data_IF_855097353620
#
_entry.id   IF_855097353620
#
_cell.length_a   1.000
_cell.length_b   1.000
_cell.length_c   1.000
_cell.angle_alpha   90.00
_cell.angle_beta   90.00
_cell.angle_gamma   90.00
#
_symmetry.space_group_name_H-M   'P 1'
#
loop_
_entity.id
_entity.type
_entity.pdbx_description
1 polymer ?
#
# COMPACT_ATOMS: atom_id res chain seq x y z
N UNK A 1 41.94 18.37 39.18
CA UNK A 1 42.35 17.51 38.20
C UNK A 1 41.71 16.81 37.35
N UNK A 2 41.25 17.19 36.24
CA UNK A 2 40.43 16.04 35.23
C UNK A 2 41.05 15.10 34.92
N UNK A 3 39.64 13.84 35.24
CA UNK A 3 40.34 12.81 34.72
C UNK A 3 39.96 12.21 33.58
N UNK A 4 40.78 12.14 32.99
CA UNK A 4 40.43 12.01 31.08
C UNK A 4 40.21 10.30 31.05
N UNK A 5 39.12 10.40 30.91
CA UNK A 5 38.49 8.98 30.76
C UNK A 5 39.12 8.24 29.20
N UNK A 6 40.13 7.88 29.02
CA UNK A 6 40.48 6.99 27.70
C UNK A 6 38.78 5.98 28.11
N UNK A 7 38.76 6.70 26.21
CA UNK A 7 37.44 5.11 26.27
C UNK A 7 38.41 4.26 25.37
N UNK A 8 37.87 3.15 26.24
CA UNK A 8 38.13 1.77 25.91
C UNK A 8 38.31 1.29 24.51
N UNK A 9 39.21 0.84 23.69
CA UNK A 9 38.82 0.65 21.99
C UNK A 9 37.78 0.08 21.85
N UNK A 10 37.31 -0.83 22.60
CA UNK A 10 35.84 -1.78 22.27
C UNK A 10 34.94 -0.45 22.65
N UNK A 11 34.39 -0.13 23.35
CA UNK A 11 33.74 1.30 23.61
C UNK A 11 33.45 1.71 22.29
N UNK A 12 34.86 2.79 22.15
CA UNK A 12 34.93 3.57 20.92
C UNK A 12 34.93 2.82 19.39
N UNK A 13 34.55 1.55 19.60
CA UNK A 13 34.22 1.31 18.16
C UNK A 13 32.65 0.72 18.04
N UNK A 14 32.26 0.06 19.57
CA UNK A 14 30.99 0.20 19.41
C UNK A 14 30.09 1.73 19.14
N UNK A 15 30.48 2.55 19.70
CA UNK A 15 30.21 3.93 19.15
C UNK A 15 30.38 4.61 17.89
N UNK A 16 31.82 4.03 17.43
CA UNK A 16 31.69 4.35 15.64
C UNK A 16 30.40 3.56 14.84
N UNK A 17 30.73 2.61 15.11
CA UNK A 17 29.59 1.82 14.71
C UNK A 17 28.13 2.08 14.32
N UNK A 18 27.71 1.89 15.94
CA UNK A 18 26.41 2.64 16.17
C UNK A 18 26.42 4.05 15.63
N UNK A 19 27.06 4.84 15.19
CA UNK A 19 26.68 6.34 14.30
C UNK A 19 26.61 5.90 13.08
N UNK A 20 27.48 4.85 12.52
CA UNK A 20 27.64 4.25 11.05
C UNK A 20 25.90 4.07 10.77
N UNK A 21 25.70 3.52 11.67
CA UNK A 21 24.19 2.55 11.10
C UNK A 21 22.89 3.55 11.13
N UNK A 22 23.12 4.66 12.33
CA UNK A 22 21.98 5.81 12.40
C UNK A 22 22.20 6.87 11.37
N UNK A 23 23.18 6.51 11.05
CA UNK A 23 23.57 7.64 9.51
C UNK A 23 23.14 6.91 8.10
N UNK A 24 24.04 5.52 8.28
CA UNK A 24 22.91 5.25 6.89
C UNK A 24 21.38 5.00 7.34
N UNK A 25 20.75 4.84 8.57
CA UNK A 25 19.53 4.21 8.40
C UNK A 25 18.77 5.82 8.49
N UNK A 26 19.07 6.90 8.99
CA UNK A 26 18.62 8.10 8.37
C UNK A 26 18.47 8.69 6.99
N UNK A 27 19.89 8.38 6.50
CA UNK A 27 20.05 8.49 5.14
C UNK A 27 18.69 7.97 4.11
N UNK A 28 18.54 6.42 4.47
CA UNK A 28 18.05 5.81 3.79
C UNK A 28 16.33 6.05 4.17
N UNK A 29 16.10 6.37 5.62
CA UNK A 29 14.59 7.10 5.43
C UNK A 29 14.25 8.28 4.82
N UNK A 30 15.38 9.05 4.79
CA UNK A 30 14.85 10.45 4.42
C UNK A 30 14.54 9.71 2.73
N UNK A 31 15.50 8.97 2.13
CA UNK A 31 15.10 8.17 0.73
C UNK A 31 13.81 7.88 0.77
N UNK A 32 13.55 7.42 1.51
CA UNK A 32 11.90 6.51 1.81
C UNK A 32 10.93 7.29 1.37
N UNK A 33 11.06 8.31 2.25
CA UNK A 33 9.96 9.28 2.42
C UNK A 33 9.52 10.32 1.00
N UNK A 34 10.86 10.51 0.47
CA UNK A 34 10.95 10.91 -0.92
C UNK A 34 10.20 9.97 -1.93
N UNK A 35 10.21 8.97 -1.50
CA UNK A 35 9.92 7.66 -2.81
C UNK A 35 8.05 7.25 -2.15
N UNK A 36 7.29 7.65 -1.13
CA UNK A 36 6.16 7.23 -0.95
C UNK A 36 5.16 7.39 -1.89
N UNK A 37 4.29 5.71 -2.20
CA UNK A 37 3.45 5.29 -3.35
C UNK A 37 2.44 6.75 -2.99
N UNK A 38 1.92 7.31 -4.32
CA UNK A 38 1.16 8.82 -4.34
C UNK A 38 -0.33 8.35 -4.19
N UNK A 39 -0.65 9.17 -3.40
CA UNK A 39 -2.40 8.51 -3.08
C UNK A 39 -3.27 9.89 -3.90
N UNK A 40 -4.03 9.40 -4.73
CA UNK A 40 -4.68 10.20 -5.55
C UNK A 40 -6.17 10.84 -5.26
N UNK A 41 -5.64 12.37 -5.56
CA UNK A 41 -7.09 12.98 -4.94
C UNK A 41 -8.60 12.38 -5.35
N UNK A 42 -8.59 12.07 -6.29
CA UNK A 42 -9.28 11.28 -6.94
C UNK A 42 -9.76 10.37 -8.03
N UNK A 43 -10.27 9.32 -7.72
CA UNK A 43 -10.56 7.79 -8.67
C UNK A 43 -11.74 8.10 -9.16
N UNK A 44 -11.61 8.04 -10.48
CA UNK A 44 -13.54 8.21 -11.34
C UNK A 44 -12.86 7.78 -12.33
N UNK A 45 -14.32 7.63 -13.03
CA UNK A 45 -14.52 6.39 -14.49
C UNK A 45 -14.46 8.21 -15.73
N UNK A 46 -13.89 7.23 -16.51
CA UNK A 46 -13.89 8.20 -18.01
C UNK A 46 -14.92 9.24 -18.71
N UNK A 47 -16.15 8.41 -17.46
CA UNK A 47 -17.24 9.72 -18.03
C UNK A 47 -17.15 10.70 -16.71
N UNK A 48 -16.27 10.68 -16.43
CA UNK A 48 -16.15 11.82 -14.79
C UNK A 48 -17.08 11.31 -13.19
N UNK A 49 -17.19 9.62 -13.21
CA UNK A 49 -17.98 9.56 -12.14
C UNK A 49 -17.13 9.16 -10.93
N UNK A 50 -16.88 9.95 -9.83
CA UNK A 50 -16.25 9.39 -8.91
C UNK A 50 -16.11 8.06 -8.34
N UNK A 51 -15.72 7.20 -8.23
CA UNK A 51 -15.35 6.02 -7.50
C UNK A 51 -15.23 6.20 -6.03
N UNK A 52 -13.65 6.95 -5.68
CA UNK A 52 -13.59 7.04 -4.27
C UNK A 52 -12.77 8.44 -4.17
N UNK A 53 -12.53 8.55 -3.13
CA UNK A 53 -11.56 9.90 -3.03
C UNK A 53 -9.86 9.42 -2.15
N UNK A 54 -9.13 10.04 -2.36
CA UNK A 54 -8.21 9.88 -1.85
C UNK A 54 -8.38 10.00 0.15
N UNK A 55 -9.42 10.86 0.12
CA UNK A 55 -9.43 11.02 2.34
C UNK A 55 -9.91 9.68 2.23
N UNK A 56 -10.90 9.20 1.13
CA UNK A 56 -11.65 7.74 1.73
C UNK A 56 -10.36 6.28 1.39
N UNK A 57 -9.37 6.66 0.87
CA UNK A 57 -8.11 6.12 0.83
C UNK A 57 -7.58 6.04 2.34
N UNK A 58 -7.06 7.42 2.52
CA UNK A 58 -6.90 7.08 4.19
C UNK A 58 -7.96 6.82 5.14
N UNK A 59 -9.15 7.33 4.72
CA UNK A 59 -9.99 6.88 5.85
C UNK A 59 -10.17 5.27 6.29
N UNK A 60 -10.21 4.74 5.14
CA UNK A 60 -9.80 3.12 5.16
C UNK A 60 -8.58 1.83 5.90
N UNK A 61 -7.58 3.09 5.86
CA UNK A 61 -6.74 2.52 6.65
C UNK A 61 -6.87 2.64 8.07
N UNK A 62 -7.39 4.14 8.08
CA UNK A 62 -7.80 4.18 9.62
C UNK A 62 -8.73 3.36 10.04
N UNK A 63 -9.84 2.93 9.21
CA UNK A 63 -10.44 1.79 9.55
C UNK A 63 -10.45 0.46 9.81
N UNK A 64 -9.22 -0.40 8.81
CA UNK A 64 -8.75 -1.25 8.92
C UNK A 64 -7.50 -1.13 10.58
N UNK A 65 -7.59 -0.30 10.99
CA UNK A 65 -6.53 -0.21 11.76
C UNK A 65 -7.59 -0.17 13.41
N UNK A 66 -8.61 0.55 12.84
CA UNK A 66 -9.66 0.64 14.04
C UNK A 66 -10.31 -0.85 14.24
N UNK A 67 -10.84 -1.42 13.04
CA UNK A 67 -11.05 -2.71 13.41
C UNK A 67 -10.26 -4.06 13.69
N UNK A 68 -9.13 -3.68 13.70
CA UNK A 68 -7.57 -5.08 14.21
C UNK A 68 -7.69 -5.55 13.30
N UNK A 69 -7.96 -4.80 11.92
CA UNK A 69 -8.25 -5.91 10.73
C UNK A 69 -6.78 -6.67 10.20
N UNK A 70 -5.39 -5.82 10.38
CA UNK A 70 -3.98 -6.36 10.46
C UNK A 70 -3.29 -7.06 11.29
N UNK A 71 -4.32 -7.57 12.58
CA UNK A 71 -3.52 -8.41 13.23
C UNK A 71 -4.72 -9.87 12.59
N UNK A 72 -5.74 -9.46 12.29
CA UNK A 72 -6.64 -10.55 11.67
C UNK A 72 -5.91 -11.16 10.64
N UNK A 73 -5.72 -10.41 9.45
CA UNK A 73 -5.08 -11.00 8.13
C UNK A 73 -3.66 -9.90 8.16
N UNK A 74 -3.83 -10.11 6.73
CA UNK A 74 -2.12 -9.13 6.14
C UNK A 74 -2.18 -8.42 5.38
N UNK A 75 -1.44 -7.42 5.14
CA UNK A 75 -1.99 -6.34 3.90
C UNK A 75 -0.20 -5.87 3.30
N UNK A 76 -0.08 -6.18 2.18
CA UNK A 76 1.78 -6.42 1.38
C UNK A 76 2.06 -7.33 2.35
N UNK A 77 1.64 -8.57 2.71
CA UNK A 77 2.63 -9.90 3.54
C UNK A 77 2.73 -9.42 5.09
N UNK A 78 2.18 -7.93 5.47
CA UNK A 78 2.62 -7.78 6.98
C UNK A 78 1.08 -7.51 7.86
N UNK A 79 1.40 -8.17 8.99
CA UNK A 79 -0.14 -8.69 9.29
C UNK A 79 -0.01 -9.83 9.70
N UNK A 80 -1.29 -10.34 10.66
CA UNK A 80 -1.49 -11.59 10.65
C UNK A 80 -2.04 -12.27 9.88
N UNK A 81 -1.87 -13.87 10.11
CA UNK A 81 -1.88 -15.06 9.05
C UNK A 81 -3.45 -15.77 9.31
N UNK A 82 -3.65 -15.12 10.40
CA UNK A 82 -5.31 -16.04 10.24
C UNK A 82 -6.73 -15.58 9.33
N UNK A 83 -6.68 -14.37 8.72
CA UNK A 83 -7.42 -14.43 7.71
C UNK A 83 -6.68 -14.12 6.92
N UNK A 84 -7.32 -13.36 5.65
CA UNK A 84 -6.74 -13.37 3.90
C UNK A 84 -5.82 -12.20 3.72
N UNK A 85 -4.85 -12.40 2.83
CA UNK A 85 -4.02 -11.31 2.18
C UNK A 85 -4.80 -10.46 1.85
N UNK A 86 -5.08 -9.07 2.15
CA UNK A 86 -6.45 -8.21 1.82
C UNK A 86 -5.93 -8.11 0.15
N UNK A 87 -4.18 -7.79 -0.10
CA UNK A 87 -3.26 -7.47 -0.96
C UNK A 87 -3.45 -8.22 -2.08
N UNK A 88 -3.51 -9.20 -1.83
CA UNK A 88 -3.75 -10.13 -2.41
C UNK A 88 -5.13 -11.18 -3.18
N UNK A 89 -5.72 -10.85 -2.09
CA UNK A 89 -7.19 -10.76 -2.80
C UNK A 89 -7.57 -9.59 -3.33
N UNK A 90 -7.53 -8.43 -3.34
CA UNK A 90 -7.55 -7.35 -4.33
C UNK A 90 -7.00 -7.90 -5.97
N UNK A 91 -5.72 -8.06 -6.15
CA UNK A 91 -4.79 -8.67 -7.20
C UNK A 91 -5.63 -9.60 -7.76
N UNK A 92 -6.44 -10.83 -6.77
CA UNK A 92 -6.83 -11.61 -7.46
C UNK A 92 -8.55 -11.36 -8.15
N UNK A 93 -8.89 -10.22 -7.62
CA UNK A 93 -10.37 -9.72 -8.63
C UNK A 93 -9.78 -8.65 -9.78
N UNK A 94 -8.86 -8.03 -9.60
CA UNK A 94 -8.17 -7.23 -10.42
C UNK A 94 -7.79 -8.58 -11.83
N UNK A 95 -6.99 -9.64 -11.69
CA UNK A 95 -6.46 -10.64 -12.58
C UNK A 95 -7.88 -11.28 -13.51
N UNK A 96 -8.94 -11.34 -12.73
CA UNK A 96 -10.55 -11.74 -12.92
C UNK A 96 -10.86 -11.27 -14.21
N UNK A 97 -10.27 -9.95 -14.33
CA UNK A 97 -11.44 -8.69 -15.26
C UNK A 97 -10.36 -8.99 -16.73
N UNK A 98 -11.10 -9.19 -17.46
CA UNK A 98 -10.60 -10.12 -18.79
C UNK A 98 -9.28 -9.39 -20.08
N UNK A 99 -9.34 -7.96 -19.15
CA UNK A 99 -8.09 -7.49 -19.56
C UNK A 99 -7.54 -5.96 -18.08
N UNK A 100 -6.07 -6.12 -18.41
CA UNK A 100 -5.60 -5.77 -17.41
C UNK A 100 -6.22 -3.98 -16.73
N UNK A 101 -6.98 -3.56 -15.87
CA UNK A 101 -7.54 -2.74 -15.41
C UNK A 101 -6.27 -1.32 -16.03
N UNK A 102 -6.51 -0.57 -16.61
CA UNK A 102 -6.01 0.38 -16.78
C UNK A 102 -6.33 2.23 -16.07
N UNK A 103 -5.30 2.10 -15.61
CA UNK A 103 -5.54 3.41 -14.56
C UNK A 103 -4.43 4.83 -15.82
N UNK A 104 -5.15 5.49 -16.01
CA UNK A 104 -4.79 6.65 -16.79
C UNK A 104 -4.27 7.77 -15.19
N UNK A 105 -3.39 8.06 -15.12
CA UNK A 105 -3.00 8.63 -14.28
C UNK A 105 -2.64 9.92 -15.10
N UNK A 106 -3.62 11.43 -14.87
CA UNK A 106 -3.38 12.39 -15.22
C UNK A 106 -2.47 12.96 -14.44
N UNK A 107 -1.20 13.17 -14.55
CA UNK A 107 -0.11 13.31 -13.55
C UNK A 107 1.34 13.04 -13.36
N UNK A 108 2.49 13.51 -13.12
CA UNK A 108 3.82 12.73 -13.01
C UNK A 108 3.58 11.23 -12.78
N UNK A 109 3.86 10.29 -13.37
CA UNK A 109 4.20 8.70 -13.61
C UNK A 109 5.32 8.97 -12.30
N UNK A 110 5.42 7.70 -11.00
CA UNK A 110 6.16 8.12 -10.00
C UNK A 110 8.09 8.40 -10.24
N UNK A 111 8.02 9.34 -11.25
CA UNK A 111 9.20 9.92 -11.37
C UNK A 111 9.77 11.01 -10.53
N UNK A 112 8.15 11.61 -10.09
CA UNK A 112 8.24 13.30 -9.57
C UNK A 112 7.37 13.23 -8.59
N UNK A 113 8.27 12.86 -7.58
CA UNK A 113 6.98 13.08 -6.23
C UNK A 113 7.01 14.46 -5.55
N UNK A 114 7.10 15.74 -6.57
CA UNK A 114 6.49 17.08 -6.00
C UNK A 114 6.02 18.00 -5.77
N UNK A 115 4.99 16.73 -7.09
CA UNK A 115 3.17 17.71 -7.18
C UNK A 115 2.73 16.53 -6.54
N UNK A 116 2.37 16.88 -5.01
CA UNK A 116 1.39 15.60 -4.24
C UNK A 116 -0.03 16.31 -4.00
N UNK A 117 -0.46 17.20 -4.85
CA UNK A 117 -1.55 17.76 -4.90
C UNK A 117 -2.60 17.52 -5.87
N UNK A 118 -2.20 16.79 -6.87
CA UNK A 118 -3.00 16.88 -8.35
C UNK A 118 -3.25 15.82 -8.97
N UNK A 119 -2.87 14.74 -8.69
CA UNK A 119 -3.04 13.06 -9.61
C UNK A 119 -4.23 12.52 -9.45
N UNK A 120 -5.36 13.26 -10.55
CA UNK A 120 -6.59 12.17 -10.70
C UNK A 120 -6.38 11.33 -11.37
N UNK A 121 -6.71 9.72 -10.83
CA UNK A 121 -7.03 8.94 -11.61
C UNK A 121 -8.19 8.35 -12.19
N UNK A 122 -7.96 8.51 -13.57
CA UNK A 122 -9.47 7.91 -15.02
C UNK A 122 -8.89 6.57 -15.09
N UNK A 123 -10.15 6.01 -14.43
CA UNK A 123 -9.94 4.42 -14.18
C UNK A 123 -11.44 3.75 -15.45
N UNK A 124 -10.84 2.55 -15.96
CA UNK A 124 -11.63 1.97 -16.80
C UNK A 124 -13.26 0.93 -16.25
N UNK A 125 -14.08 1.01 -16.84
CA UNK A 125 -14.89 0.18 -16.63
C UNK A 125 -14.64 -1.27 -15.99
N UNK A 126 -13.61 -1.69 -16.40
CA UNK A 126 -13.25 -3.24 -15.63
C UNK A 126 -12.98 -3.13 -14.25
N UNK A 127 -11.83 -1.87 -14.13
CA UNK A 127 -11.08 -1.42 -12.39
C UNK A 127 -12.70 -1.29 -11.95
N UNK A 128 -13.72 -0.42 -12.22
CA UNK A 128 -15.06 -0.53 -11.40
C UNK A 128 -15.62 -2.07 -11.19
N UNK A 129 -15.41 -2.66 -11.87
CA UNK A 129 -16.29 -4.52 -11.93
C UNK A 129 -15.28 -4.93 -10.75
N UNK A 130 -13.87 -4.81 -11.33
CA UNK A 130 -12.47 -5.24 -9.86
C UNK A 130 -13.04 -4.78 -8.55
N UNK A 131 -13.21 -3.59 -8.38
CA UNK A 131 -13.80 -2.62 -7.13
C UNK A 131 -15.23 -3.24 -6.63
N UNK A 132 -15.99 -3.25 -7.50
CA UNK A 132 -17.23 -4.07 -6.93
C UNK A 132 -17.66 -5.27 -6.56
N UNK A 133 -16.55 -6.13 -7.60
CA UNK A 133 -16.10 -7.18 -7.03
C UNK A 133 -15.61 -7.27 -5.28
N UNK A 134 -14.11 -6.36 -4.81
CA UNK A 134 -13.75 -6.98 -4.40
C UNK A 134 -14.63 -6.42 -2.83
N UNK A 135 -15.59 -5.57 -3.28
CA UNK A 135 -16.27 -4.63 -1.83
C UNK A 135 -17.27 -6.47 -1.33
N UNK A 136 -18.04 -6.93 -2.92
CA UNK A 136 -18.71 -7.47 -2.22
C UNK A 136 -18.14 -9.60 -1.71
N UNK A 137 -16.87 -9.38 -1.78
CA UNK A 137 -16.07 -10.33 -1.12
C UNK A 137 -15.74 -10.57 0.31
N UNK A 138 -15.11 -8.89 0.09
CA UNK A 138 -15.15 -8.09 1.70
C UNK A 138 -16.24 -8.02 2.71
N UNK A 139 -17.45 -7.79 1.85
CA UNK A 139 -18.98 -7.75 2.22
C UNK A 139 -19.19 -9.03 3.10
N UNK A 140 -18.87 -10.46 1.78
CA UNK A 140 -18.83 -11.90 2.68
C UNK A 140 -17.99 -11.96 3.91
N UNK A 141 -16.42 -11.54 3.60
CA UNK A 141 -15.67 -12.21 4.97
C UNK A 141 -16.16 -11.13 6.03
N UNK A 142 -16.07 -9.55 5.79
CA UNK A 142 -16.12 -8.85 6.85
C UNK A 142 -17.12 -8.83 7.97
N UNK A 143 -18.54 -8.73 7.11
CA UNK A 143 -20.07 -8.40 7.50
C UNK A 143 -20.50 -9.76 7.42
N UNK A 144 -21.00 -10.55 6.58
CA UNK A 144 -22.68 -11.48 6.47
C UNK A 144 -22.12 -12.54 7.12
N UNK A 145 -20.91 -13.34 6.36
CA UNK A 145 -20.06 -14.27 7.16
C UNK A 145 -18.73 -14.33 8.08
N UNK A 146 -18.94 -12.83 8.96
CA UNK A 146 -17.64 -13.28 9.41
C UNK A 146 -17.12 -13.98 10.96
N UNK A 147 -18.38 -14.53 11.26
CA UNK A 147 -18.25 -15.68 12.19
C UNK A 147 -17.91 -17.01 11.77
N UNK A 148 -17.89 -17.31 10.05
CA UNK A 148 -17.05 -17.93 9.53
C UNK A 148 -15.56 -17.91 9.00
N UNK A 149 -15.32 -17.06 9.17
CA UNK A 149 -13.85 -16.75 8.88
C UNK A 149 -13.40 -15.98 10.42
N UNK A 150 -14.02 -16.53 11.27
CA UNK A 150 -13.70 -16.15 12.45
C UNK A 150 -13.06 -14.44 13.00
N UNK A 151 -14.15 -14.04 12.73
CA UNK A 151 -14.23 -12.57 12.62
C UNK A 151 -15.60 -12.40 13.68
N UNK A 152 -15.47 -11.37 14.57
CA UNK A 152 -16.88 -11.28 15.74
C UNK A 152 -18.13 -10.32 14.72
N UNK A 153 -18.96 -11.34 14.70
CA UNK A 153 -20.19 -10.85 13.84
C UNK A 153 -20.50 -9.26 14.13
N UNK A 154 -20.63 -8.64 12.73
CA UNK A 154 -20.93 -6.95 12.93
C UNK A 154 -20.26 -6.24 13.57
N UNK A 155 -18.81 -6.84 12.94
CA UNK A 155 -17.60 -6.10 13.98
C UNK A 155 -17.22 -4.35 12.85
N UNK A 156 -17.51 -4.70 11.25
CA UNK A 156 -17.32 -3.70 10.70
C UNK A 156 -18.37 -3.41 9.89
N UNK A 157 -18.73 -2.31 10.02
CA UNK A 157 -20.10 -1.43 9.53
C UNK A 157 -19.77 -1.60 8.20
N UNK A 158 -21.40 -1.94 7.35
CA UNK A 158 -21.73 -1.55 5.80
C UNK A 158 -21.01 -0.58 5.11
N UNK A 159 -21.28 0.65 5.78
CA UNK A 159 -20.72 2.31 5.49
C UNK A 159 -19.31 2.40 5.62
N UNK A 160 -18.71 1.41 6.30
CA UNK A 160 -16.95 1.34 6.35
C UNK A 160 -16.71 1.02 5.37
N UNK A 161 -17.15 -0.35 4.82
CA UNK A 161 -16.73 -1.27 3.73
C UNK A 161 -16.05 -0.43 2.48
N UNK A 162 -17.10 0.52 2.03
CA UNK A 162 -16.40 1.61 0.71
C UNK A 162 -15.04 2.30 1.32
N UNK A 163 -14.74 2.32 2.11
CA UNK A 163 -13.41 2.87 2.95
C UNK A 163 -12.16 1.68 2.78
N UNK A 164 -12.60 1.07 3.11
CA UNK A 164 -12.21 -0.19 3.41
C UNK A 164 -11.30 -0.91 1.87
N UNK A 165 -12.58 -1.13 1.07
CA UNK A 165 -12.25 -1.34 -0.25
C UNK A 165 -11.54 -0.50 -1.08
N UNK A 166 -11.63 0.72 -0.96
CA UNK A 166 -10.67 1.70 -1.59
C UNK A 166 -9.18 1.81 -0.76
N UNK A 167 -8.85 1.85 0.21
CA UNK A 167 -7.42 1.42 0.44
C UNK A 167 -6.98 0.42 0.31
N UNK A 168 -7.72 -1.26 0.20
CA UNK A 168 -6.84 -2.27 -0.11
C UNK A 168 -7.01 -2.21 -1.85
N UNK A 169 -7.62 -2.18 -2.47
CA UNK A 169 -7.47 -1.80 -3.80
C UNK A 169 -6.73 -0.94 -4.56
N UNK A 170 -6.84 0.45 -3.84
CA UNK A 170 -5.14 1.54 -4.06
C UNK A 170 -3.89 0.72 -3.48
N UNK A 171 -3.99 0.03 -2.41
CA UNK A 171 -2.61 -0.80 -1.99
C UNK A 171 -2.77 -1.66 -3.04
N UNK A 172 -3.07 -2.59 -3.86
CA UNK A 172 -2.69 -3.78 -4.68
C UNK A 172 -2.42 -3.04 -5.89
N UNK A 173 -2.77 -2.00 -6.46
CA UNK A 173 -2.22 -0.90 -7.56
C UNK A 173 -0.76 -0.75 -7.29
N UNK A 174 -0.96 -0.08 -5.89
CA UNK A 174 0.45 0.46 -5.76
C UNK A 174 1.95 -0.87 -5.63
N UNK A 175 1.00 -1.96 -5.42
CA UNK A 175 2.08 -3.24 -5.11
C UNK A 175 2.45 -3.73 -6.72
N UNK A 176 1.54 -3.62 -7.20
CA UNK A 176 1.43 -4.23 -8.66
C UNK A 176 2.53 -3.33 -9.54
N UNK A 177 2.30 -1.85 -9.09
CA UNK A 177 3.71 -1.19 -9.85
C UNK A 177 4.67 -0.93 -9.27
N UNK A 178 5.11 -0.91 -8.08
CA UNK A 178 6.32 -1.23 -7.93
C UNK A 178 7.21 -2.67 -8.13
N UNK A 179 6.51 -3.69 -8.44
CA UNK A 179 7.09 -4.87 -8.44
C UNK A 179 7.13 -4.63 -9.96
N UNK A 180 6.70 -4.21 -10.70
CA UNK A 180 6.60 -4.11 -12.30
C UNK A 180 8.00 -3.07 -13.02
N UNK A 181 7.95 -2.20 -12.25
CA UNK A 181 9.07 -0.98 -12.11
C UNK A 181 10.22 -1.68 -11.79
N UNK A 182 10.35 -2.62 -10.84
CA UNK A 182 11.53 -3.79 -10.67
C UNK A 182 12.10 -4.77 -11.51
N UNK A 183 11.05 -5.50 -12.53
CA UNK A 183 11.35 -6.27 -13.47
C UNK A 183 12.02 -5.42 -14.52
N UNK A 184 11.41 -4.50 -14.88
CA UNK A 184 11.91 -3.70 -16.01
C UNK A 184 13.24 -3.44 -16.32
N UNK A 185 13.28 -2.87 -14.69
CA UNK A 185 15.32 -2.26 -14.10
C UNK A 185 16.19 -3.57 -14.57
N UNK A 186 15.71 -4.84 -13.86
CA UNK A 186 16.36 -5.97 -13.93
C UNK A 186 16.58 -6.29 -15.23
N UNK A 187 15.46 -6.60 -16.19
CA UNK A 187 15.44 -6.92 -17.45
C UNK A 187 16.25 -6.07 -18.74
N UNK A 188 16.37 -4.81 -17.92
CA UNK A 188 17.52 -3.52 -18.89
C UNK A 188 18.84 -3.61 -18.56
N UNK A 189 19.15 -4.07 -16.77
CA UNK A 189 20.27 -4.03 -16.15
C UNK A 189 20.82 -5.60 -16.93
N UNK A 190 19.95 -6.55 -16.88
CA UNK A 190 20.75 -7.94 -17.94
C UNK A 190 20.79 -8.14 -19.12
N UNK A 191 19.89 -6.62 -19.89
CA UNK A 191 20.51 -6.65 -21.43
C UNK A 191 21.88 -5.67 -21.47
N UNK A 192 22.47 -4.73 -19.91
CA UNK A 192 23.42 -4.00 -20.74
C UNK A 192 24.90 -4.60 -20.44
N UNK A 193 24.70 -6.05 -19.56
CA UNK A 193 25.85 -7.02 -18.95
C UNK A 193 25.97 -8.11 -20.47
N UNK A 194 25.16 -7.77 -21.14
CA UNK A 194 25.54 -9.21 -22.36
C UNK A 194 25.84 -8.33 -23.80
#
# INVERSE_FOLDING_TARGET
>A
MAKRIKGDVWSNLVLVATVLVYVVYIALAGYTLTHLPPIPSVVETENGTVLFTGGEVISGKVLMQKYGLFDYGSFWGFGGYYGTDFTALALKVINQTTDPPTIKVDGPAYSSITDSETSRWVVSNNYVKAYNTLYNELCNILYNNSSNYGLKPNLVSPNDLRNITAFILWGAVVFHQIISFERYNISTFKKRLI
#
